data_IF_675494646379
#
_entry.id   IF_675494646379
#
_cell.length_a   1.000
_cell.length_b   1.000
_cell.length_c   1.000
_cell.angle_alpha   90.00
_cell.angle_beta   90.00
_cell.angle_gamma   90.00
#
_symmetry.space_group_name_H-M   'P 1'
#
loop_
_entity.id
_entity.type
_entity.pdbx_description
1 polymer ?
#
# COMPACT_ATOMS: atom_id res chain seq x y z
N UNK A 1 -14.26 -13.65 -11.90
CA UNK A 1 -14.11 -12.39 -11.64
C UNK A 1 -13.87 -11.90 -10.30
N UNK A 2 -12.66 -12.49 -9.47
CA UNK A 2 -12.88 -11.48 -8.43
C UNK A 2 -12.81 -10.38 -8.14
N UNK A 3 -13.79 -9.22 -6.87
CA UNK A 3 -14.00 -8.02 -7.02
C UNK A 3 -15.35 -7.88 -7.74
N UNK A 4 -16.29 -8.72 -7.61
CA UNK A 4 -18.12 -8.10 -8.16
C UNK A 4 -18.59 -8.58 -6.60
N UNK A 5 -19.14 -8.00 -5.92
CA UNK A 5 -20.26 -8.36 -4.67
C UNK A 5 -21.65 -8.15 -5.37
N UNK A 6 -22.61 -8.81 -5.67
CA UNK A 6 -24.58 -8.56 -5.57
C UNK A 6 -24.60 -8.35 -4.38
N UNK A 7 -25.45 -7.63 -4.07
CA UNK A 7 -26.19 -6.68 -3.16
C UNK A 7 -27.42 -6.59 -3.38
N UNK A 8 -28.03 -7.63 -2.83
CA UNK A 8 -29.71 -7.69 -2.61
C UNK A 8 -30.28 -6.67 -1.48
N UNK A 9 -30.46 -5.84 -1.91
CA UNK A 9 -31.53 -4.67 -1.52
C UNK A 9 -32.68 -5.07 -0.92
N UNK A 10 -33.49 -5.64 0.15
CA UNK A 10 -35.09 -5.99 0.86
C UNK A 10 -35.63 -4.83 0.86
N UNK A 11 -34.80 -3.82 0.89
CA UNK A 11 -36.16 -2.76 1.60
C UNK A 11 -36.15 -1.79 0.74
N UNK A 12 -37.67 -0.97 -0.06
CA UNK A 12 -37.61 0.66 -0.35
C UNK A 12 -37.10 1.27 0.42
N UNK A 13 -36.17 2.30 0.41
CA UNK A 13 -35.64 3.56 1.62
C UNK A 13 -34.54 3.70 0.57
N UNK A 14 -34.52 5.37 0.54
CA UNK A 14 -33.63 6.49 0.15
C UNK A 14 -31.99 5.65 0.49
N UNK A 15 -31.86 5.56 1.34
CA UNK A 15 -30.16 4.85 1.64
C UNK A 15 -30.28 3.43 1.89
N UNK A 16 -28.60 2.92 1.49
CA UNK A 16 -28.32 1.84 1.83
C UNK A 16 -27.12 2.16 2.44
N UNK A 17 -26.71 0.68 3.01
CA UNK A 17 -25.24 0.27 3.64
C UNK A 17 -24.58 -0.95 3.06
N UNK A 18 -23.54 -1.06 2.47
CA UNK A 18 -22.86 -2.65 2.53
C UNK A 18 -21.49 -2.15 3.49
N UNK A 19 -21.19 -3.75 3.66
CA UNK A 19 -19.33 -3.66 4.04
C UNK A 19 -18.80 -4.67 2.83
N UNK A 20 -17.52 -4.38 3.20
CA UNK A 20 -16.68 -4.98 2.46
C UNK A 20 -15.28 -5.29 3.29
N UNK A 21 -14.77 -6.96 3.40
CA UNK A 21 -13.52 -6.55 3.85
C UNK A 21 -12.60 -6.92 3.14
N UNK A 22 -11.61 -6.20 3.16
CA UNK A 22 -10.80 -5.63 2.27
C UNK A 22 -9.38 -6.44 3.23
N UNK A 23 -8.46 -7.63 2.44
CA UNK A 23 -6.71 -8.04 2.94
C UNK A 23 -5.96 -7.29 2.72
N UNK A 24 -5.33 -6.39 2.82
CA UNK A 24 -3.83 -5.67 2.97
C UNK A 24 -2.82 -6.43 2.80
N UNK A 25 -2.10 -6.96 1.75
CA UNK A 25 -0.81 -7.49 1.77
C UNK A 25 0.42 -6.61 1.36
N UNK A 26 1.90 -7.02 1.43
CA UNK A 26 2.76 -6.15 1.25
C UNK A 26 2.68 -5.70 -0.67
N UNK A 27 2.05 -6.53 -1.12
CA UNK A 27 2.43 -6.26 -2.49
C UNK A 27 1.45 -4.87 -3.02
N UNK A 28 0.35 -4.58 -2.37
CA UNK A 28 -0.70 -3.78 -1.99
C UNK A 28 0.14 -2.28 -1.98
N UNK A 29 1.13 -2.07 -1.00
CA UNK A 29 1.96 -0.61 -0.43
C UNK A 29 2.54 -0.13 -1.91
N UNK A 30 3.38 0.96 -1.46
CA UNK A 30 2.31 1.93 0.25
C UNK A 30 0.96 2.45 -0.39
N UNK A 31 0.35 2.99 -1.06
CA UNK A 31 -0.75 3.67 -1.58
C UNK A 31 -1.77 2.97 -2.13
N UNK A 32 -2.32 1.62 -1.78
CA UNK A 32 -3.70 1.16 -2.46
C UNK A 32 -4.57 1.97 -2.54
N UNK A 33 -5.33 2.23 -4.06
CA UNK A 33 -6.77 2.78 -4.44
C UNK A 33 -7.56 1.62 -4.04
N UNK A 34 -8.69 1.74 -3.67
CA UNK A 34 -10.23 0.93 -3.43
C UNK A 34 -10.97 1.95 -4.74
N UNK A 35 -11.57 1.71 -5.98
CA UNK A 35 -12.72 2.15 -6.70
C UNK A 35 -13.64 1.08 -6.67
N UNK A 36 -14.97 2.08 -6.37
CA UNK A 36 -16.17 1.43 -6.11
C UNK A 36 -16.74 2.21 -7.19
N UNK A 37 -17.76 1.73 -8.14
CA UNK A 37 -18.27 1.80 -9.49
C UNK A 37 -19.67 0.65 -9.29
N UNK A 38 -20.92 2.10 -9.30
CA UNK A 38 -22.52 1.07 -10.29
C UNK A 38 -22.79 1.68 -11.36
N UNK A 39 -23.33 0.78 -12.24
CA UNK A 39 -23.97 1.20 -13.56
C UNK A 39 -25.41 0.72 -12.99
N UNK A 40 -26.31 2.39 -13.56
CA UNK A 40 -27.99 2.18 -13.83
C UNK A 40 -28.36 1.35 -14.76
N UNK A 41 -29.43 0.36 -14.73
CA UNK A 41 -29.85 0.56 -15.99
C UNK A 41 -29.94 1.32 -17.29
N UNK A 42 -30.08 2.44 -17.00
CA UNK A 42 -30.02 3.41 -18.06
C UNK A 42 -29.02 3.64 -18.53
N UNK A 43 -27.68 3.27 -18.20
CA UNK A 43 -26.39 2.81 -18.93
C UNK A 43 -25.79 4.08 -18.16
N UNK A 44 -26.30 5.30 -17.10
CA UNK A 44 -25.49 5.79 -16.02
C UNK A 44 -24.17 5.20 -15.26
N UNK A 45 -22.95 5.62 -14.98
CA UNK A 45 -22.34 5.07 -13.81
C UNK A 45 -21.95 6.24 -13.03
N UNK A 46 -22.36 5.85 -11.71
CA UNK A 46 -20.94 6.91 -10.36
C UNK A 46 -20.51 6.14 -10.40
N UNK A 47 -19.17 6.37 -9.66
CA UNK A 47 -17.64 5.79 -9.04
C UNK A 47 -17.38 6.77 -7.83
N UNK A 48 -17.00 6.26 -6.94
CA UNK A 48 -15.59 6.87 -6.10
C UNK A 48 -14.65 6.27 -5.52
N UNK A 49 -13.54 6.33 -5.09
CA UNK A 49 -12.35 6.17 -4.98
C UNK A 49 -11.72 6.75 -3.43
N UNK A 50 -11.39 5.62 -2.48
CA UNK A 50 -10.48 5.73 -1.47
C UNK A 50 -9.53 4.84 -1.41
N UNK A 51 -8.10 5.74 -0.88
CA UNK A 51 -6.71 5.25 -1.02
C UNK A 51 -6.71 4.75 0.02
N UNK A 52 -5.93 4.54 0.49
CA UNK A 52 -5.48 3.38 1.78
C UNK A 52 -3.45 3.55 1.99
N UNK A 53 -3.12 4.25 3.28
CA UNK A 53 -1.95 3.69 3.66
C UNK A 53 -1.55 2.72 4.22
N UNK A 54 -0.76 2.08 3.68
CA UNK A 54 0.04 0.44 3.80
C UNK A 54 1.30 0.52 4.32
N UNK A 55 1.90 -0.35 5.22
CA UNK A 55 3.04 -0.38 5.14
C UNK A 55 4.29 -0.89 4.45
N UNK A 56 5.34 -0.31 4.35
CA UNK A 56 6.27 -0.95 3.50
C UNK A 56 7.04 -2.32 3.78
N UNK A 57 6.18 -3.18 3.79
CA UNK A 57 7.38 -4.25 4.22
C UNK A 57 7.10 -5.47 3.16
N UNK A 58 8.22 -5.98 3.96
CA UNK A 58 8.47 -7.31 2.60
C UNK A 58 7.83 -8.30 2.93
N UNK A 59 7.35 -9.51 1.75
CA UNK A 59 6.32 -10.79 2.26
C UNK A 59 7.64 -11.59 3.04
N UNK A 60 9.26 -11.83 2.18
CA UNK A 60 10.22 -12.70 2.84
C UNK A 60 10.89 -11.81 4.23
N UNK A 61 10.23 -12.25 5.20
CA UNK A 61 11.20 -11.91 6.22
C UNK A 61 12.58 -12.52 6.47
N UNK A 62 13.84 -11.23 6.69
CA UNK A 62 15.28 -11.63 6.51
C UNK A 62 15.48 -11.04 7.73
N UNK A 63 16.45 -11.59 8.38
CA UNK A 63 17.08 -11.57 9.79
C UNK A 63 18.31 -11.58 9.35
N UNK A 64 19.72 -10.66 9.85
CA UNK A 64 20.86 -10.66 10.24
C UNK A 64 21.62 -10.33 11.49
N UNK A 65 22.85 -11.21 11.79
CA UNK A 65 23.21 -11.16 12.90
C UNK A 65 24.40 -11.27 13.69
N UNK A 66 25.56 -10.98 14.39
CA UNK A 66 26.60 -11.50 14.10
C UNK A 66 27.09 -12.06 15.77
N UNK A 67 27.33 -13.37 15.40
CA UNK A 67 27.63 -13.99 17.20
C UNK A 67 29.23 -14.20 17.32
N UNK A 68 29.61 -13.68 18.36
CA UNK A 68 29.50 -12.74 19.13
C UNK A 68 29.49 -11.70 18.59
N UNK A 69 28.27 -10.30 19.07
CA UNK A 69 28.55 -9.04 18.17
C UNK A 69 29.19 -8.05 18.18
N UNK A 70 30.68 -8.07 18.60
CA UNK A 70 31.68 -7.59 18.29
C UNK A 70 32.88 -8.51 18.37
N UNK A 71 34.01 -8.28 17.76
CA UNK A 71 35.03 -9.03 17.10
C UNK A 71 36.69 -8.41 17.33
N UNK A 72 37.67 -8.93 17.73
CA UNK A 72 38.87 -8.16 17.41
C UNK A 72 39.15 -8.51 16.03
N UNK A 73 39.96 -7.63 15.52
CA UNK A 73 40.99 -7.52 14.26
C UNK A 73 41.37 -9.19 13.64
N UNK A 74 40.76 -9.63 12.63
CA UNK A 74 41.13 -10.70 12.18
C UNK A 74 41.16 -12.21 12.93
N UNK A 75 40.55 -12.33 13.68
CA UNK A 75 39.57 -13.09 14.41
C UNK A 75 38.12 -13.45 13.71
N UNK A 76 37.26 -14.66 13.93
CA UNK A 76 36.89 -15.29 13.39
C UNK A 76 35.32 -14.88 13.77
N UNK A 77 34.00 -14.77 13.53
CA UNK A 77 33.05 -14.02 13.76
C UNK A 77 31.98 -15.05 13.11
N UNK A 78 30.67 -15.33 13.23
CA UNK A 78 29.75 -16.23 13.14
C UNK A 78 28.66 -14.70 12.53
N UNK A 79 28.60 -14.65 11.09
CA UNK A 79 27.20 -14.44 10.85
C UNK A 79 26.13 -14.97 10.46
N UNK A 80 24.85 -14.81 11.01
CA UNK A 80 23.43 -15.60 10.83
C UNK A 80 22.95 -15.14 9.95
N UNK A 81 22.02 -15.28 9.40
CA UNK A 81 21.45 -15.20 8.34
C UNK A 81 20.23 -15.45 8.43
N UNK A 82 18.90 -15.53 8.79
CA UNK A 82 17.46 -16.20 8.45
C UNK A 82 16.65 -15.50 6.93
N UNK A 83 16.35 -16.27 6.27
CA UNK A 83 15.14 -16.20 5.31
C UNK A 83 14.18 -16.99 5.19
N UNK A 84 13.76 -17.07 4.17
CA UNK A 84 12.67 -18.61 3.92
C UNK A 84 13.57 -19.36 2.73
N UNK A 85 12.97 -20.68 2.85
CA UNK A 85 14.11 -21.17 2.14
C UNK A 85 14.05 -21.12 0.60
N UNK A 86 15.25 -21.34 0.44
CA UNK A 86 15.43 -21.35 -1.42
C UNK A 86 15.35 -20.49 -1.82
N UNK A 87 15.39 -18.87 -0.74
CA UNK A 87 15.79 -17.52 -1.03
C UNK A 87 17.25 -17.09 -1.73
N UNK A 88 17.72 -16.77 -2.30
CA UNK A 88 18.83 -15.89 -2.67
C UNK A 88 19.11 -14.61 -2.20
N UNK A 89 20.53 -15.02 -1.16
CA UNK A 89 20.49 -13.34 -0.29
C UNK A 89 21.62 -13.06 -0.64
N UNK A 90 21.68 -11.89 -0.61
CA UNK A 90 22.94 -10.79 -0.95
C UNK A 90 23.34 -10.02 0.18
N UNK A 91 24.94 -10.55 0.41
CA UNK A 91 25.14 -9.61 1.76
C UNK A 91 26.04 -8.88 1.15
N UNK A 92 25.78 -7.58 2.16
CA UNK A 92 27.18 -6.47 2.00
C UNK A 92 27.77 -6.12 3.61
N UNK A 93 28.80 -5.87 3.18
CA UNK A 93 29.55 -5.21 4.49
C UNK A 93 30.22 -4.22 4.23
N UNK A 94 29.80 -3.03 4.86
CA UNK A 94 30.50 -1.63 4.77
C UNK A 94 30.94 -0.90 6.16
N UNK A 95 32.07 -0.75 6.07
CA UNK A 95 32.89 -0.03 7.14
C UNK A 95 32.12 1.10 7.28
N UNK A 96 32.29 1.51 8.90
CA UNK A 96 31.41 2.59 9.03
C UNK A 96 30.94 3.85 8.87
N UNK A 97 32.44 4.33 8.61
CA UNK A 97 33.22 5.96 7.91
C UNK A 97 32.59 6.03 6.90
N UNK A 98 32.36 4.91 5.79
CA UNK A 98 31.44 5.02 4.47
C UNK A 98 30.08 5.53 4.67
N UNK A 99 29.51 4.87 5.91
CA UNK A 99 28.28 5.35 6.29
C UNK A 99 27.92 7.33 5.91
N UNK A 100 29.14 7.66 6.71
CA UNK A 100 29.41 9.21 6.98
C UNK A 100 29.42 9.87 5.77
N UNK A 101 29.89 9.27 4.89
CA UNK A 101 30.49 9.99 3.89
C UNK A 101 29.22 9.88 2.44
N UNK A 102 28.32 8.93 2.32
CA UNK A 102 27.32 8.36 1.36
C UNK A 102 26.18 7.92 2.10
N UNK A 103 25.84 8.30 2.56
CA UNK A 103 24.00 7.61 3.34
C UNK A 103 23.22 7.20 2.57
N UNK A 104 23.06 7.75 1.73
CA UNK A 104 21.94 7.54 0.67
C UNK A 104 22.38 6.26 -0.24
N UNK A 105 22.91 5.44 0.11
CA UNK A 105 23.60 4.32 -0.57
C UNK A 105 23.00 3.18 0.13
N UNK A 106 22.10 3.58 1.51
CA UNK A 106 21.92 2.56 2.19
C UNK A 106 20.33 2.07 1.48
N UNK A 107 20.14 0.80 1.69
CA UNK A 107 19.05 -0.08 0.94
C UNK A 107 17.78 0.07 2.32
N UNK A 108 16.68 0.79 2.29
CA UNK A 108 15.22 0.97 2.73
C UNK A 108 14.27 0.52 2.52
N UNK A 109 13.62 -0.24 2.98
CA UNK A 109 12.18 -0.73 2.29
C UNK A 109 11.60 0.60 1.26
N UNK A 110 11.64 1.79 1.85
CA UNK A 110 10.74 2.86 0.86
C UNK A 110 11.57 3.29 -0.40
N UNK A 111 13.20 2.60 -0.11
CA UNK A 111 14.21 2.88 -1.54
C UNK A 111 13.46 2.07 -2.33
N UNK A 112 13.54 0.97 -1.72
CA UNK A 112 13.08 -0.30 -3.08
C UNK A 112 11.37 -0.41 -3.37
N UNK A 113 10.61 0.35 -2.65
CA UNK A 113 9.24 0.72 -2.61
C UNK A 113 9.26 1.57 -4.40
N UNK A 114 10.10 2.59 -3.97
CA UNK A 114 9.94 3.77 -4.60
C UNK A 114 10.73 3.42 -6.33
N UNK A 115 11.40 2.19 -6.15
CA UNK A 115 11.88 1.80 -7.28
C UNK A 115 10.77 1.39 -8.51
N UNK A 116 9.52 1.02 -8.10
CA UNK A 116 8.37 0.88 -8.68
C UNK A 116 7.63 1.80 -8.73
N UNK A 117 7.56 2.27 -10.08
CA UNK A 117 6.12 3.23 -11.16
C UNK A 117 5.03 2.91 -10.60
N UNK A 118 4.34 3.19 -9.03
CA UNK A 118 2.91 3.33 -9.19
C UNK A 118 2.05 4.31 -9.59
N UNK A 119 1.12 3.86 -10.69
CA UNK A 119 0.77 4.73 -10.97
C UNK A 119 -0.75 5.55 -10.36
N UNK A 120 -0.91 6.45 -9.84
CA UNK A 120 -1.73 6.97 -9.16
C UNK A 120 -2.97 7.59 -10.06
N UNK A 121 -3.69 6.36 -10.30
CA UNK A 121 -5.16 6.47 -11.51
C UNK A 121 -6.18 6.93 -10.62
N UNK A 122 -6.27 8.29 -10.61
CA UNK A 122 -7.74 8.51 -10.78
C UNK A 122 -9.03 7.68 -11.27
N UNK A 123 -10.16 8.05 -11.12
CA UNK A 123 -11.31 7.15 -11.98
C UNK A 123 -11.74 8.56 -13.21
N UNK A 124 -12.56 8.40 -13.90
CA UNK A 124 -12.44 9.43 -14.61
C UNK A 124 -13.55 10.66 -13.97
N UNK A 125 -12.94 11.72 -14.51
CA UNK A 125 -14.17 12.83 -13.79
C UNK A 125 -15.38 13.06 -13.87
N UNK A 126 -16.19 12.24 -14.95
CA UNK A 126 -17.38 11.90 -15.79
C UNK A 126 -18.09 11.29 -14.92
N UNK A 127 -17.46 10.14 -14.00
CA UNK A 127 -18.43 9.64 -13.33
C UNK A 127 -18.38 9.93 -11.65
N UNK A 128 -17.60 11.28 -11.57
CA UNK A 128 -17.57 11.56 -10.10
C UNK A 128 -18.54 12.38 -9.38
N UNK A 129 -19.38 11.85 -7.96
CA UNK A 129 -20.51 12.01 -7.71
C UNK A 129 -19.53 13.43 -6.80
N UNK A 130 -19.51 14.43 -7.08
CA UNK A 130 -19.25 15.48 -6.26
C UNK A 130 -20.30 15.85 -5.55
N UNK A 131 -20.00 15.98 -3.99
CA UNK A 131 -20.84 16.82 -2.71
C UNK A 131 -21.54 18.24 -3.03
N UNK A 132 -21.76 18.43 -3.65
CA UNK A 132 -22.79 19.44 -4.30
C UNK A 132 -23.63 19.70 -3.46
N UNK A 133 -23.99 19.83 -1.98
CA UNK A 133 -25.10 20.35 -1.54
C UNK A 133 -25.45 21.32 -2.16
N UNK A 134 -26.90 21.24 -2.31
CA UNK A 134 -27.54 22.78 -2.73
C UNK A 134 -27.28 23.55 -1.76
N UNK A 135 -27.12 24.31 -1.23
CA UNK A 135 -26.92 25.67 -0.71
C UNK A 135 -28.21 26.44 -1.31
N UNK A 136 -29.17 25.53 -0.82
CA UNK A 136 -30.88 26.29 -0.83
C UNK A 136 -30.77 27.36 0.17
N UNK A 137 -30.14 28.32 -0.39
CA UNK A 137 -30.37 30.03 0.17
C UNK A 137 -31.96 29.96 0.68
N UNK A 138 -31.79 30.53 1.77
CA UNK A 138 -32.87 31.23 2.22
C UNK A 138 -32.57 32.32 3.17
N UNK A 139 -31.81 33.41 2.25
CA UNK A 139 -31.83 34.66 3.14
C UNK A 139 -32.76 35.51 2.62
N UNK A 140 -34.21 35.60 2.96
CA UNK A 140 -35.22 36.27 3.15
C UNK A 140 -36.03 36.30 4.05
N UNK A 141 -36.20 37.69 4.99
CA UNK A 141 -36.83 38.07 5.85
C UNK A 141 -36.31 37.83 7.05
#
# INVERSE_FOLDING_TARGET
MEGQKHLNFEKEGTKGSFSLSLTFTSGLAPDPSLVIYAIFPSGGIIADQIQFSVEMCFDNQVSLGFSPSQQLPGADLELQLQAAPGSLCAVRAVDESVLLLRPETELSNNSVYRMFSFSYGHYPYQVAEYDECPMSGSWDA
#
